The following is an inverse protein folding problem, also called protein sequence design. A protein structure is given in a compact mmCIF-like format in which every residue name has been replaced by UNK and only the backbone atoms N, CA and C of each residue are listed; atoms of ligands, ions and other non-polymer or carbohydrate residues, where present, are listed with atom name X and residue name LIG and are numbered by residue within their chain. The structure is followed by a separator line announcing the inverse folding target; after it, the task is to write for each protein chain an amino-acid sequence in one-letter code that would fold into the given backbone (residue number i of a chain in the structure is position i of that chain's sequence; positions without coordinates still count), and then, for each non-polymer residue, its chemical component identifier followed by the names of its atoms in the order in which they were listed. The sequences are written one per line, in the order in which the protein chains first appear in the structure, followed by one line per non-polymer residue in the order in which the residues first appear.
data_IF_903104708663
#
_entry.id   IF_903104708663
#
_cell.length_a   1.000
_cell.length_b   1.000
_cell.length_c   1.000
_cell.angle_alpha   90.00
_cell.angle_beta   90.00
_cell.angle_gamma   90.00
#
_symmetry.space_group_name_H-M   'P 1'
#
loop_
_entity.id
_entity.type
_entity.pdbx_description
1 polymer ?
#
# COMPACT_ATOMS: atom_id res chain seq x y z
N UNK A 1 -10.91 5.62 13.69
CA UNK A 1 -9.49 4.92 13.36
C UNK A 1 -8.60 5.57 11.89
N UNK A 2 -7.81 6.05 12.08
CA UNK A 2 -6.56 6.54 11.06
C UNK A 2 -6.27 5.41 10.22
N UNK A 3 -6.72 5.40 9.09
CA UNK A 3 -6.27 4.77 7.59
C UNK A 3 -5.51 5.20 7.15
N UNK A 4 -4.64 4.45 6.13
CA UNK A 4 -3.84 5.39 5.04
C UNK A 4 -3.71 4.10 3.77
N UNK A 5 -3.47 4.50 2.41
CA UNK A 5 -3.25 3.84 1.64
C UNK A 5 -1.85 3.67 0.92
N UNK A 6 -0.93 2.89 0.68
CA UNK A 6 0.52 2.79 0.20
C UNK A 6 0.52 2.09 -0.90
N UNK A 7 1.24 2.85 -1.92
CA UNK A 7 1.19 1.60 -3.15
C UNK A 7 2.85 1.93 -3.44
N UNK A 8 3.01 0.66 -4.06
CA UNK A 8 4.53 0.76 -4.61
C UNK A 8 4.31 -0.07 -5.84
N UNK A 9 4.82 0.69 -6.38
CA UNK A 9 4.57 -0.21 -8.16
C UNK A 9 5.54 0.54 -9.26
N UNK A 10 6.13 -0.23 -10.03
CA UNK A 10 6.95 0.50 -10.74
C UNK A 10 6.27 0.74 -12.01
N UNK A 11 4.99 -0.51 -12.11
CA UNK A 11 4.36 -0.10 -13.47
C UNK A 11 2.58 0.37 -13.01
N UNK A 12 1.84 1.06 -13.77
CA UNK A 12 1.31 1.76 -13.27
C UNK A 12 -0.38 0.81 -12.87
N UNK A 13 -0.17 -0.36 -13.20
CA UNK A 13 -1.41 -0.98 -13.07
C UNK A 13 -1.77 -1.00 -10.98
N UNK A 14 -0.72 -1.25 -10.41
CA UNK A 14 -1.03 -1.60 -9.45
C UNK A 14 -1.44 -0.24 -8.58
N UNK A 15 -0.96 0.56 -9.11
CA UNK A 15 -1.38 1.97 -8.34
C UNK A 15 -2.75 2.32 -8.85
N UNK A 16 -3.29 1.85 -10.30
CA UNK A 16 -4.38 2.31 -10.72
C UNK A 16 -5.45 1.86 -9.86
N UNK A 17 -5.03 0.63 -9.35
CA UNK A 17 -5.95 -0.28 -8.30
C UNK A 17 -5.77 0.45 -6.79
N UNK A 18 -4.65 0.94 -6.21
CA UNK A 18 -4.71 1.69 -5.22
C UNK A 18 -5.64 2.74 -5.32
N UNK A 19 -5.18 3.51 -6.11
CA UNK A 19 -6.02 4.84 -6.54
C UNK A 19 -8.10 4.94 -6.39
N UNK A 20 -8.28 3.87 -7.18
CA UNK A 20 -9.90 3.17 -7.13
C UNK A 20 -9.99 3.19 -6.11
N UNK A 21 -9.55 2.33 -5.22
CA UNK A 21 -9.50 1.56 -3.97
C UNK A 21 -9.77 2.96 -3.42
N UNK A 22 -8.90 4.09 -3.01
CA UNK A 22 -8.58 5.38 -2.19
C UNK A 22 -9.97 6.18 -2.79
N UNK A 23 -10.52 6.28 -3.64
CA UNK A 23 -11.20 6.53 -4.64
C UNK A 23 -12.69 6.33 -3.79
N UNK A 24 -13.44 4.93 -3.84
CA UNK A 24 -14.29 4.34 -3.48
C UNK A 24 -14.30 4.23 -1.73
N UNK A 25 -12.94 4.24 -0.91
CA UNK A 25 -13.76 4.36 0.02
C UNK A 25 -13.23 5.58 0.95
N UNK A 26 -12.34 6.65 0.32
CA UNK A 26 -12.71 7.89 0.57
C UNK A 26 -11.37 8.15 1.64
N UNK A 27 -10.33 6.98 1.36
CA UNK A 27 -9.00 6.84 2.51
C UNK A 27 -8.05 7.25 1.40
N UNK A 28 -7.21 8.64 2.24
CA UNK A 28 -6.14 8.77 1.39
C UNK A 28 -5.00 8.06 1.20
N UNK A 29 -4.36 8.59 0.23
CA UNK A 29 -3.20 7.56 -0.56
C UNK A 29 -2.21 8.62 -0.48
N UNK A 30 -0.74 7.55 -0.39
CA UNK A 30 0.53 8.28 -1.01
C UNK A 30 1.46 6.53 -1.36
N UNK A 31 2.69 7.29 -2.31
CA UNK A 31 3.53 6.66 -3.00
C UNK A 31 4.25 5.96 -0.97
N UNK A 32 4.53 4.76 -1.49
CA UNK A 32 5.72 4.64 -0.77
C UNK A 32 7.05 5.30 -0.93
N UNK A 33 7.50 6.20 -1.78
CA UNK A 33 8.65 6.58 -1.47
C UNK A 33 8.19 8.29 -0.98
N UNK A 34 6.96 8.47 -0.82
CA UNK A 34 6.66 9.28 0.37
C UNK A 34 6.56 9.30 1.55
N UNK A 35 7.09 7.70 2.19
CA UNK A 35 6.74 7.58 3.63
C UNK A 35 7.25 8.18 4.77
N UNK A 36 7.19 9.16 5.22
CA UNK A 36 7.82 9.74 6.46
C UNK A 36 7.44 9.05 7.71
N UNK A 37 6.23 8.82 8.22
CA UNK A 37 6.01 8.90 9.93
C UNK A 37 4.66 7.76 9.98
N UNK A 38 4.16 6.73 10.19
CA UNK A 38 2.95 6.06 10.01
C UNK A 38 2.45 6.08 11.20
N UNK A 39 3.25 6.18 12.32
CA UNK A 39 2.68 6.13 13.89
C UNK A 39 1.43 6.72 14.25
N UNK A 40 0.97 7.87 13.37
CA UNK A 40 -0.49 8.33 13.71
C UNK A 40 -1.62 7.37 12.87
N UNK A 41 -1.33 6.84 12.01
CA UNK A 41 -2.06 5.42 11.72
C UNK A 41 -2.52 3.98 12.35
N UNK A 42 -3.64 3.70 12.50
CA UNK A 42 -4.13 2.83 13.01
C UNK A 42 -4.23 1.09 12.00
N UNK A 43 -4.69 1.82 11.06
CA UNK A 43 -4.46 1.09 9.23
C UNK A 43 -4.29 1.39 8.57
N UNK A 44 -2.92 0.42 7.97
CA UNK A 44 -2.45 0.51 6.47
C UNK A 44 -2.81 -0.47 5.64
N UNK A 45 -3.04 -0.13 4.02
CA UNK A 45 -3.29 -0.80 3.27
C UNK A 45 -2.33 -0.57 1.96
N UNK A 46 -1.67 -1.51 1.93
CA UNK A 46 -0.31 -1.45 1.04
C UNK A 46 -0.56 -2.47 -0.32
N UNK A 47 -0.63 -1.67 -1.23
CA UNK A 47 -0.91 -1.95 -2.56
C UNK A 47 0.66 -2.47 -3.25
N UNK A 48 0.83 -3.35 -3.89
CA UNK A 48 2.27 -3.42 -3.71
C UNK A 48 2.91 -4.26 -4.80
N UNK A 49 3.53 -4.63 -6.23
CA UNK A 49 3.57 -5.38 -6.86
C UNK A 49 4.43 -6.52 -6.58
N UNK A 50 4.41 -7.52 -7.07
CA UNK A 50 5.39 -8.58 -6.64
C UNK A 50 6.54 -8.65 -7.30
N UNK A 51 8.02 -8.99 -6.73
CA UNK A 51 8.86 -9.04 -7.33
C UNK A 51 9.55 -10.29 -6.94
N UNK A 52 10.73 -10.26 -7.16
CA UNK A 52 11.50 -10.89 -6.77
C UNK A 52 12.24 -11.01 -5.22
N UNK A 53 12.38 -9.73 -4.78
CA UNK A 53 12.88 -9.41 -3.04
C UNK A 53 11.28 -9.38 -2.38
N UNK A 54 10.62 -9.87 -3.29
CA UNK A 54 8.88 -9.48 -1.95
C UNK A 54 8.12 -8.53 -2.90
N UNK A 55 7.18 -7.83 -1.85
CA UNK A 55 6.53 -6.65 -2.20
C UNK A 55 6.84 -5.28 -2.28
N UNK A 56 6.63 -5.23 -3.25
CA UNK A 56 7.54 -3.84 -3.45
C UNK A 56 6.69 -2.54 -2.46
N UNK A 57 7.38 -2.11 -1.29
CA UNK A 57 8.10 -1.32 -0.93
C UNK A 57 7.43 -1.47 0.69
N UNK A 58 7.14 -2.71 0.75
CA UNK A 58 6.34 -3.12 2.03
C UNK A 58 7.77 -2.92 3.21
N UNK A 59 9.20 -3.11 2.54
CA UNK A 59 9.86 -2.80 4.36
C UNK A 59 9.36 -1.48 4.56
N UNK A 60 9.50 -0.55 3.46
CA UNK A 60 9.52 1.03 3.69
C UNK A 60 8.35 0.99 4.80
N UNK A 61 7.20 0.38 4.14
CA UNK A 61 6.12 0.37 5.49
C UNK A 61 5.74 0.23 6.69
N UNK A 62 6.28 -1.10 6.98
CA UNK A 62 6.70 -1.89 8.03
C UNK A 62 7.38 -1.03 9.19
N UNK A 63 8.69 -0.54 8.36
CA UNK A 63 9.64 0.10 9.38
C UNK A 63 8.51 1.52 10.04
N UNK A 64 8.02 1.74 9.41
CA UNK A 64 7.00 3.06 9.52
C UNK A 64 6.25 3.27 10.39
N UNK A 65 5.35 2.04 10.83
CA UNK A 65 4.53 1.73 11.50
C UNK A 65 4.49 1.60 12.81
N UNK A 66 3.84 2.38 13.58
CA UNK A 66 3.08 2.15 14.98
C UNK A 66 3.18 0.89 15.44
N UNK A 67 3.82 -0.05 16.62
CA UNK A 67 3.75 -1.22 17.26
C UNK A 67 2.72 -1.86 17.05
N UNK A 68 1.48 -1.37 17.12
CA UNK A 68 0.11 -1.98 17.30
C UNK A 68 -0.72 -1.89 15.90
N UNK A 69 -0.55 -1.04 14.79
CA UNK A 69 -0.89 -0.65 13.63
C UNK A 69 -1.04 -2.12 13.03
N UNK A 70 -2.54 -2.30 12.24
CA UNK A 70 -2.64 -3.69 11.99
C UNK A 70 -2.21 -3.11 10.08
N UNK A 71 -2.18 -4.12 9.39
CA UNK A 71 -1.55 -4.19 7.86
C UNK A 71 -2.14 -4.97 7.02
N UNK A 72 -2.80 -4.17 6.36
CA UNK A 72 -3.55 -5.19 4.86
C UNK A 72 -2.55 -5.15 3.69
N UNK A 73 -2.43 -6.51 3.53
CA UNK A 73 -1.37 -6.70 2.09
C UNK A 73 -2.00 -6.70 0.83
N UNK A 74 -2.26 -5.94 -0.27
CA UNK A 74 -2.78 -6.63 -1.85
C UNK A 74 -1.36 -6.69 -2.23
N UNK A 75 -0.58 -8.09 -2.98
CA UNK A 75 0.43 -8.34 -3.70
C UNK A 75 -0.18 -8.60 -4.95
N UNK A 76 0.49 -8.53 -5.67
CA UNK A 76 0.40 -9.45 -7.45
C UNK A 76 -0.92 -9.03 -7.64
N UNK A 77 -1.46 -7.66 -7.67
CA UNK A 77 -3.03 -7.75 -8.16
C UNK A 77 -3.41 -8.22 -9.68
N UNK A 78 -2.28 -7.47 -10.03
CA UNK A 78 -2.19 -7.14 -11.53
C UNK A 78 -2.58 -8.83 -12.36
N UNK A 79 -2.49 -10.16 -11.20
CA UNK A 79 -2.80 -11.22 -11.84
C UNK A 79 -4.18 -11.41 -12.11
N UNK A 80 -4.94 -10.93 -10.98
CA UNK A 80 -6.35 -10.56 -11.25
C UNK A 80 -7.22 -10.19 -12.34
N UNK A 81 -6.17 -8.93 -12.80
CA UNK A 81 -6.67 -8.20 -14.40
C UNK A 81 -6.27 -9.65 -15.61
N UNK A 82 -5.30 -9.98 -15.39
CA UNK A 82 -5.45 -11.12 -16.08
C UNK A 82 -6.19 -12.16 -16.02
N UNK A 83 -7.40 -12.92 -15.56
CA UNK A 83 -8.00 -13.59 -15.61
C UNK A 83 -8.93 -12.95 -16.23
#
# INVERSE_FOLDING_TARGET
MKSLIIYGSQYGTTKCYAKKFAEITKIPIISYEDIKDLTNYDLIIHFGGLYAGGVKGLKNTVKALKKDAKIIVFAGVYFMAQS
#
